data_IF_001914653240
#
_entry.id   IF_001914653240
#
_cell.length_a   1.000
_cell.length_b   1.000
_cell.length_c   1.000
_cell.angle_alpha   90.00
_cell.angle_beta   90.00
_cell.angle_gamma   90.00
#
_symmetry.space_group_name_H-M   'P 1'
#
loop_
_entity.id
_entity.type
_entity.pdbx_description
1 polymer ?
#
# COMPACT_ATOMS: atom_id res chain seq x y z
N UNK A 1 6.73 30.83 -13.12
CA UNK A 1 5.83 29.28 -13.24
C UNK A 1 6.66 28.43 -12.72
N UNK A 2 5.59 27.99 -11.52
CA UNK A 2 6.26 26.39 -11.27
C UNK A 2 5.98 25.24 -11.83
N UNK A 3 7.58 24.91 -12.39
CA UNK A 3 7.87 24.42 -13.01
C UNK A 3 6.41 22.55 -12.16
N UNK A 4 5.82 22.14 -13.10
CA UNK A 4 5.10 21.21 -12.60
C UNK A 4 5.71 20.12 -12.51
N UNK A 5 5.85 19.67 -11.08
CA UNK A 5 6.00 18.19 -10.50
C UNK A 5 6.26 17.42 -11.21
N UNK A 6 7.02 16.31 -12.37
CA UNK A 6 6.59 15.27 -12.99
C UNK A 6 6.34 14.08 -12.06
N UNK A 7 5.14 13.69 -12.25
CA UNK A 7 4.72 12.26 -11.21
C UNK A 7 5.90 11.46 -11.93
N UNK A 8 6.16 10.55 -10.48
CA UNK A 8 6.97 9.27 -10.72
C UNK A 8 6.32 8.06 -11.03
N UNK A 9 5.17 8.00 -10.40
CA UNK A 9 4.21 6.69 -11.19
C UNK A 9 2.46 7.52 -11.06
N UNK A 10 2.16 7.21 -12.57
CA UNK A 10 0.72 7.78 -12.87
C UNK A 10 0.07 6.31 -13.33
N UNK A 11 -1.15 6.49 -12.83
CA UNK A 11 -1.78 5.60 -13.33
C UNK A 11 -3.00 6.13 -14.43
N UNK A 12 -3.25 5.66 -15.58
CA UNK A 12 -4.06 6.68 -17.08
C UNK A 12 -4.85 5.33 -17.36
N UNK A 13 -6.57 5.94 -16.92
CA UNK A 13 -7.32 5.23 -17.59
C UNK A 13 -7.90 3.61 -17.40
N UNK A 14 -7.46 3.56 -16.20
CA UNK A 14 -6.96 2.10 -15.57
C UNK A 14 -8.43 1.03 -15.46
N UNK A 15 -8.56 0.24 -16.56
CA UNK A 15 -9.65 -0.59 -16.43
C UNK A 15 -9.60 -2.38 -16.12
N UNK A 16 -9.94 -2.51 -14.90
CA UNK A 16 -10.13 -4.07 -14.62
C UNK A 16 -11.22 -4.84 -14.16
N UNK A 17 -11.72 -6.01 -15.27
CA UNK A 17 -12.85 -6.98 -14.59
C UNK A 17 -12.08 -8.00 -14.17
N UNK A 18 -13.27 -8.76 -13.45
CA UNK A 18 -12.55 -10.61 -12.83
C UNK A 18 -13.85 -10.90 -13.12
N UNK A 19 -14.39 -11.98 -14.21
CA UNK A 19 -15.44 -13.09 -14.14
C UNK A 19 -16.68 -11.92 -14.93
N UNK A 20 -16.07 -11.09 -15.27
CA UNK A 20 -17.14 -10.24 -15.94
C UNK A 20 -17.69 -8.88 -14.64
N UNK A 21 -17.11 -8.51 -13.80
CA UNK A 21 -17.40 -7.81 -12.99
C UNK A 21 -15.95 -7.12 -12.73
N UNK A 22 -16.44 -5.40 -13.27
CA UNK A 22 -15.59 -4.33 -12.92
C UNK A 22 -15.13 -4.26 -11.52
N UNK A 23 -14.14 -4.29 -11.25
CA UNK A 23 -13.26 -3.84 -9.77
C UNK A 23 -12.43 -2.56 -9.81
N UNK A 24 -11.82 -2.25 -11.20
CA UNK A 24 -11.49 -0.78 -11.45
C UNK A 24 -11.82 0.10 -12.34
N UNK A 25 -12.33 1.11 -12.79
CA UNK A 25 -13.24 1.69 -13.85
C UNK A 25 -12.32 3.10 -13.71
N UNK A 26 -12.21 3.31 -14.94
CA UNK A 26 -11.42 4.61 -15.30
C UNK A 26 -11.04 4.85 -14.33
N UNK A 27 -9.64 4.23 -13.39
CA UNK A 27 -9.16 4.93 -12.12
C UNK A 27 -7.72 5.54 -12.88
N UNK A 28 -7.47 7.31 -12.85
CA UNK A 28 -6.48 8.06 -13.43
C UNK A 28 -5.99 8.35 -11.69
N UNK A 29 -4.30 8.68 -11.35
CA UNK A 29 -3.78 8.69 -9.97
C UNK A 29 -2.27 9.67 -10.79
N UNK A 30 -2.12 9.87 -9.62
CA UNK A 30 -0.87 10.71 -10.29
C UNK A 30 0.39 10.66 -8.52
N UNK A 31 1.13 10.46 -8.62
CA UNK A 31 2.26 9.98 -7.19
C UNK A 31 3.39 10.90 -6.91
N UNK A 32 3.84 11.94 -6.80
CA UNK A 32 4.74 12.67 -6.73
C UNK A 32 6.19 12.04 -5.70
N UNK A 33 7.36 12.39 -6.29
CA UNK A 33 8.76 11.75 -5.51
C UNK A 33 8.46 12.39 -4.28
N UNK A 34 9.01 11.23 -2.93
CA UNK A 34 9.11 11.47 -1.67
C UNK A 34 7.83 11.89 -0.55
N UNK A 35 6.49 11.72 -1.55
CA UNK A 35 5.28 11.80 -1.04
C UNK A 35 4.67 10.18 -0.56
N UNK A 36 3.68 10.47 0.56
CA UNK A 36 3.61 9.38 1.19
C UNK A 36 2.01 9.51 0.65
N UNK A 37 1.43 8.73 -0.74
CA UNK A 37 0.07 8.46 -1.42
C UNK A 37 -0.85 7.69 -0.42
N UNK A 38 -1.70 8.12 0.18
CA UNK A 38 -2.59 7.37 0.66
C UNK A 38 -3.85 6.81 -0.02
N UNK A 39 -4.40 5.41 -0.26
CA UNK A 39 -5.34 5.64 -1.18
C UNK A 39 -6.20 4.72 -0.40
N UNK A 40 -7.40 5.00 0.02
CA UNK A 40 -8.43 4.95 1.43
C UNK A 40 -9.54 4.57 0.59
N UNK A 41 -10.62 3.75 1.11
CA UNK A 41 -11.27 3.30 0.57
C UNK A 41 -12.29 1.68 1.33
N UNK A 42 -13.66 1.74 1.07
CA UNK A 42 -14.19 0.33 1.54
C UNK A 42 -13.62 -0.83 1.41
N UNK A 43 -13.62 -1.56 2.28
CA UNK A 43 -13.17 -3.34 2.36
C UNK A 43 -13.89 -3.91 0.59
N UNK A 44 -13.17 -4.36 -0.33
CA UNK A 44 -13.36 -4.82 -1.36
C UNK A 44 -13.82 -4.01 -2.62
N UNK A 45 -13.01 -2.25 -2.31
CA UNK A 45 -13.65 -1.36 -3.59
C UNK A 45 -12.32 -1.40 -4.67
N UNK A 46 -11.33 -1.88 -4.50
CA UNK A 46 -10.40 -2.44 -5.25
C UNK A 46 -9.00 -1.89 -5.37
N UNK A 47 -8.58 -1.57 -3.74
CA UNK A 47 -7.84 -0.58 -3.41
C UNK A 47 -5.95 -1.92 -3.62
N UNK A 48 -6.13 -3.21 -2.98
CA UNK A 48 -5.20 -4.32 -2.87
C UNK A 48 -4.95 -4.38 -4.70
N UNK A 49 -6.02 -4.23 -5.76
CA UNK A 49 -5.82 -4.78 -6.75
C UNK A 49 -5.14 -3.28 -7.65
N UNK A 50 -6.07 -2.19 -7.42
CA UNK A 50 -4.72 -0.93 -7.83
C UNK A 50 -3.45 -0.90 -7.54
N UNK A 51 -3.04 -1.50 -5.87
CA UNK A 51 -2.00 -2.02 -5.41
C UNK A 51 -1.13 -2.91 -6.37
N UNK A 52 -1.64 -4.29 -6.72
CA UNK A 52 -1.08 -5.07 -7.77
C UNK A 52 -1.00 -4.52 -8.97
N UNK A 53 -1.46 -3.74 -9.59
CA UNK A 53 -0.86 -3.49 -10.85
C UNK A 53 -0.34 -1.95 -11.53
N UNK A 54 -0.31 -1.26 -10.04
CA UNK A 54 0.79 -0.32 -9.89
C UNK A 54 2.46 -0.54 -10.02
N UNK A 55 2.47 -2.02 -9.21
CA UNK A 55 3.87 -2.98 -9.10
C UNK A 55 3.79 -4.09 -10.06
N UNK A 56 3.26 -4.05 -10.78
CA UNK A 56 3.34 -4.56 -12.25
C UNK A 56 2.78 -5.99 -11.80
N UNK A 57 2.11 -7.00 -10.64
CA UNK A 57 1.83 -8.10 -10.61
C UNK A 57 0.89 -8.37 -11.36
N UNK A 58 -0.27 -7.61 -11.93
CA UNK A 58 -1.50 -7.83 -12.73
C UNK A 58 -1.45 -6.91 -14.07
N UNK A 59 -1.73 -7.34 -14.82
CA UNK A 59 -2.43 -6.43 -16.45
C UNK A 59 -3.72 -5.61 -16.28
N UNK A 60 -3.59 -4.46 -16.56
CA UNK A 60 -4.53 -3.95 -16.71
C UNK A 60 -5.82 -4.69 -18.31
N UNK A 61 -6.81 -4.03 -18.02
CA UNK A 61 -7.67 -4.34 -19.54
C UNK A 61 -7.49 -3.34 -20.40
N UNK A 62 -7.75 -2.20 -19.38
CA UNK A 62 -7.71 -1.29 -20.83
C UNK A 62 -6.91 0.11 -20.07
N UNK A 63 -6.08 0.90 -20.27
CA UNK A 63 -4.89 2.40 -19.84
C UNK A 63 -3.62 1.13 -19.48
N UNK A 64 -3.02 2.29 -18.73
CA UNK A 64 -1.35 2.12 -18.45
C UNK A 64 -1.39 2.46 -17.30
N UNK A 65 0.23 1.74 -16.59
CA UNK A 65 0.66 2.35 -15.46
C UNK A 65 2.49 2.72 -16.10
N UNK A 66 2.69 4.22 -16.06
CA UNK A 66 3.90 4.68 -15.86
C UNK A 66 4.40 4.66 -14.56
N UNK A 67 5.77 4.11 -14.50
CA UNK A 67 7.04 4.29 -13.64
C UNK A 67 7.60 5.41 -14.30
N UNK A 68 8.34 6.51 -13.58
CA UNK A 68 9.37 7.21 -14.16
C UNK A 68 8.80 7.58 -15.46
N UNK A 69 7.68 7.54 -16.71
CA UNK A 69 7.30 7.78 -17.83
C UNK A 69 7.46 6.66 -18.61
N UNK A 70 7.38 5.20 -18.14
CA UNK A 70 8.15 3.89 -18.90
C UNK A 70 6.67 2.94 -17.71
N UNK A 71 6.12 2.87 -19.27
CA UNK A 71 4.73 1.41 -19.39
C UNK A 71 5.36 0.34 -18.63
N UNK A 72 4.63 0.37 -17.44
CA UNK A 72 5.29 -1.01 -16.63
C UNK A 72 5.05 -2.76 -17.97
N UNK A 73 3.74 -1.87 -18.12
CA UNK A 73 3.09 -2.85 -18.95
C UNK A 73 3.53 -3.40 -20.18
N UNK A 74 4.13 -2.50 -20.94
CA UNK A 74 5.09 -2.61 -22.47
C UNK A 74 6.37 -2.93 -22.48
N UNK A 75 7.02 -2.28 -21.48
CA UNK A 75 8.70 -3.15 -21.65
C UNK A 75 8.83 -4.07 -21.23
N UNK A 76 10.18 -4.79 -21.48
CA UNK A 76 10.31 -6.33 -21.99
C UNK A 76 10.32 -6.53 -20.23
N UNK A 77 10.56 -8.19 -20.52
CA UNK A 77 10.04 -8.72 -18.94
C UNK A 77 11.90 -7.99 -17.97
N UNK A 78 13.34 -7.91 -19.01
CA UNK A 78 14.11 -7.81 -18.21
C UNK A 78 14.05 -6.06 -17.90
N UNK A 79 13.44 -5.02 -18.23
CA UNK A 79 13.57 -4.00 -17.82
C UNK A 79 12.22 -4.03 -16.61
N UNK A 80 11.12 -4.45 -16.82
CA UNK A 80 10.57 -4.47 -15.90
C UNK A 80 11.05 -5.33 -14.46
N UNK A 81 11.95 -6.25 -14.84
CA UNK A 81 12.57 -6.62 -13.26
C UNK A 81 13.02 -5.71 -12.68
N UNK A 82 14.10 -4.81 -13.75
CA UNK A 82 15.31 -3.41 -12.90
C UNK A 82 13.98 -2.76 -12.37
N UNK A 83 12.77 -2.65 -12.48
CA UNK A 83 12.05 -1.79 -11.79
C UNK A 83 11.52 -2.26 -10.69
N UNK A 84 11.10 -3.17 -10.80
CA UNK A 84 10.75 -4.14 -9.53
C UNK A 84 12.01 -4.45 -8.50
N UNK A 85 13.33 -4.55 -8.72
CA UNK A 85 14.05 -3.84 -7.81
C UNK A 85 14.11 -3.02 -7.24
N UNK A 86 13.82 -1.86 -7.74
CA UNK A 86 13.39 -0.53 -6.71
C UNK A 86 12.02 -0.52 -6.14
N UNK A 87 11.14 -1.45 -6.40
CA UNK A 87 10.07 -1.62 -5.33
C UNK A 87 10.38 -2.65 -3.98
N UNK A 88 9.74 -2.21 -3.16
CA UNK A 88 9.83 -2.49 -1.57
C UNK A 88 8.31 -3.00 -1.68
N UNK A 89 7.82 -4.12 -1.03
CA UNK A 89 6.50 -4.44 -0.74
C UNK A 89 6.25 -4.58 0.69
N UNK A 90 5.61 -4.28 1.36
CA UNK A 90 4.77 -4.65 2.59
C UNK A 90 3.62 -5.01 2.46
N UNK A 91 3.49 -7.00 2.42
CA UNK A 91 1.90 -7.12 2.43
C UNK A 91 1.43 -7.42 3.59
N UNK A 92 -0.18 -7.70 3.45
CA UNK A 92 -1.30 -7.68 4.81
C UNK A 92 -0.80 -8.30 6.01
N UNK A 93 -0.40 -9.28 5.82
CA UNK A 93 0.15 -10.56 6.58
C UNK A 93 1.87 -10.50 6.98
N UNK A 94 2.45 -9.46 6.18
CA UNK A 94 4.16 -9.20 6.80
C UNK A 94 4.21 -10.31 5.35
N UNK A 95 4.44 -11.42 4.89
CA UNK A 95 4.47 -12.29 4.18
C UNK A 95 5.79 -12.73 4.36
N UNK A 96 6.28 -12.92 5.45
CA UNK A 96 7.70 -13.72 5.81
C UNK A 96 7.64 -15.13 5.51
N UNK A 97 8.53 -15.70 4.87
CA UNK A 97 8.49 -16.93 5.23
C UNK A 97 8.83 -18.21 6.29
N UNK A 98 8.03 -18.70 6.71
CA UNK A 98 7.47 -19.27 8.35
C UNK A 98 8.78 -20.12 8.40
N UNK A 99 9.95 -20.99 7.66
CA UNK A 99 10.72 -21.73 7.79
C UNK A 99 12.05 -21.09 7.88
N UNK A 100 12.18 -19.79 7.46
CA UNK A 100 13.71 -18.73 7.67
C UNK A 100 13.47 -17.99 8.98
N UNK A 101 15.04 -17.82 9.51
CA UNK A 101 14.69 -16.56 10.75
C UNK A 101 14.74 -15.32 10.31
N UNK A 102 14.16 -14.58 11.21
CA UNK A 102 14.23 -12.80 10.29
C UNK A 102 15.39 -12.63 9.87
N UNK A 103 16.49 -13.08 10.00
CA UNK A 103 17.86 -12.45 9.35
C UNK A 103 17.97 -13.11 7.92
N UNK A 104 17.60 -14.17 7.77
CA UNK A 104 17.37 -14.79 6.64
C UNK A 104 16.33 -14.17 5.53
N UNK A 105 14.99 -14.18 6.07
CA UNK A 105 14.14 -12.93 5.89
C UNK A 105 14.54 -11.87 4.95
N UNK A 106 14.92 -11.12 5.69
CA UNK A 106 15.94 -9.83 5.57
C UNK A 106 16.95 -9.95 4.43
N UNK A 107 17.82 -10.87 4.64
CA UNK A 107 18.81 -11.27 3.53
C UNK A 107 18.35 -11.76 1.53
N UNK A 108 17.42 -12.34 2.23
CA UNK A 108 16.84 -13.16 0.99
C UNK A 108 16.70 -12.12 -0.19
N UNK A 109 16.43 -10.79 -0.66
CA UNK A 109 16.40 -9.92 -1.80
C UNK A 109 17.77 -9.58 -1.79
N UNK A 110 18.96 -9.43 -1.04
CA UNK A 110 19.82 -8.83 -1.14
C UNK A 110 20.69 -10.10 -1.78
N UNK A 111 20.58 -11.52 -1.38
CA UNK A 111 21.34 -12.62 -2.20
C UNK A 111 20.36 -12.80 -3.43
N UNK A 112 19.29 -12.74 -3.52
CA UNK A 112 18.46 -13.49 -4.87
C UNK A 112 18.89 -12.17 -5.84
N UNK A 113 19.09 -10.65 -5.95
CA UNK A 113 19.65 -9.68 -6.51
C UNK A 113 20.77 -8.87 -6.70
N UNK A 114 21.58 -9.16 -5.69
CA UNK A 114 23.05 -8.77 -5.46
C UNK A 114 23.85 -9.81 -5.70
N UNK A 115 25.61 -9.39 -5.59
CA UNK A 115 26.62 -9.89 -5.72
C UNK A 115 27.37 -10.08 -4.24
N UNK A 116 26.34 -9.31 -3.06
CA UNK A 116 27.51 -9.02 -2.22
C UNK A 116 27.50 -10.55 -1.25
N UNK A 117 29.05 -10.67 -0.75
CA UNK A 117 29.49 -11.14 0.64
C UNK A 117 28.80 -11.22 1.37
N UNK A 118 28.62 -12.68 1.89
CA UNK A 118 27.47 -12.90 3.18
C UNK A 118 28.08 -11.44 4.37
N UNK A 119 28.77 -11.35 4.64
CA UNK A 119 29.59 -10.37 5.36
C UNK A 119 28.89 -9.21 5.36
N UNK A 120 28.56 -8.88 4.19
CA UNK A 120 28.11 -6.96 3.58
C UNK A 120 26.42 -7.61 3.89
N UNK A 121 26.04 -8.00 3.59
CA UNK A 121 24.53 -8.83 3.19
C UNK A 121 24.21 -8.43 5.01
N UNK A 122 25.11 -9.19 6.14
CA UNK A 122 24.63 -9.38 8.08
C UNK A 122 24.97 -7.92 8.22
N UNK A 123 25.84 -7.41 7.61
CA UNK A 123 26.16 -5.44 7.95
C UNK A 123 24.56 -5.01 7.67
N UNK A 124 24.20 -4.96 6.30
CA UNK A 124 23.29 -4.52 6.05
C UNK A 124 21.85 -4.98 6.51
N UNK A 125 21.42 -6.51 6.48
CA UNK A 125 20.54 -6.56 7.79
C UNK A 125 20.50 -6.39 8.95
N UNK A 126 21.93 -6.13 9.70
CA UNK A 126 21.58 -5.66 11.31
C UNK A 126 21.09 -4.18 11.46
N UNK A 127 21.49 -3.32 9.79
CA UNK A 127 21.33 -2.29 9.78
C UNK A 127 19.71 -2.17 9.96
N UNK A 128 18.99 -2.53 8.67
CA UNK A 128 17.70 -2.87 8.91
C UNK A 128 17.03 -3.42 9.94
N UNK A 129 17.10 -3.87 10.59
CA UNK A 129 17.04 -4.49 12.08
C UNK A 129 16.82 -3.21 12.92
N UNK A 130 18.04 -2.29 13.16
CA UNK A 130 18.17 -1.82 14.21
C UNK A 130 16.93 -0.37 13.64
N UNK A 131 16.87 -0.20 12.35
CA UNK A 131 15.79 0.53 11.63
C UNK A 131 14.33 0.38 12.13
N UNK A 132 14.01 -0.52 12.01
CA UNK A 132 12.79 -1.39 12.69
C UNK A 132 12.59 -1.47 13.93
N UNK A 133 13.69 -1.46 15.10
CA UNK A 133 13.41 -1.37 16.16
C UNK A 133 13.74 -3.25 16.50
N UNK A 134 14.41 -3.86 15.94
CA UNK A 134 14.55 -5.35 16.28
C UNK A 134 16.05 -5.62 16.28
N UNK A 135 16.88 -4.88 16.82
CA UNK A 135 18.03 -5.63 16.75
C UNK A 135 18.43 -6.32 17.95
N UNK A 136 19.32 -7.56 17.44
CA UNK A 136 19.32 -8.58 17.95
C UNK A 136 18.29 -9.73 17.78
N UNK A 137 17.42 -9.66 17.32
CA UNK A 137 16.29 -10.99 16.86
C UNK A 137 16.49 -11.28 15.42
N UNK A 138 17.22 -11.27 14.76
CA UNK A 138 17.74 -12.02 13.83
C UNK A 138 17.33 -13.41 13.38
N UNK A 139 17.83 -13.83 14.65
CA UNK A 139 17.76 -15.77 14.94
C UNK A 139 16.37 -16.23 15.09
N UNK A 140 15.56 -15.00 15.76
CA UNK A 140 13.94 -15.56 15.78
C UNK A 140 13.36 -16.29 14.33
N UNK A 141 12.53 -16.66 14.25
CA UNK A 141 11.64 -17.41 13.68
C UNK A 141 10.47 -16.28 13.74
N UNK A 142 9.55 -16.66 12.48
CA UNK A 142 7.98 -15.74 12.54
C UNK A 142 7.54 -15.91 13.51
N UNK A 143 7.15 -17.57 13.65
CA UNK A 143 6.04 -17.93 14.50
C UNK A 143 6.64 -17.68 16.30
N UNK A 144 7.77 -16.99 16.32
CA UNK A 144 8.40 -16.38 17.83
C UNK A 144 8.11 -15.20 18.13
N UNK A 145 7.78 -14.48 17.39
CA UNK A 145 7.03 -12.93 17.14
C UNK A 145 6.08 -13.00 17.31
N UNK A 146 5.79 -11.55 17.99
CA UNK A 146 4.28 -10.71 17.71
C UNK A 146 4.22 -10.71 16.44
N UNK A 147 3.00 -9.99 16.33
CA UNK A 147 1.83 -9.68 14.62
C UNK A 147 3.09 -8.03 14.74
N UNK A 148 2.77 -7.44 15.62
CA UNK A 148 3.56 -5.95 14.94
C UNK A 148 4.97 -6.18 14.82
N UNK A 149 5.27 -7.21 15.87
CA UNK A 149 7.43 -7.77 15.33
C UNK A 149 7.30 -8.27 13.82
N UNK A 150 6.21 -8.94 13.49
CA UNK A 150 5.83 -9.57 12.12
C UNK A 150 6.20 -8.45 11.22
N UNK A 151 5.11 -7.20 11.47
CA UNK A 151 5.02 -6.47 10.16
C UNK A 151 6.84 -5.32 10.19
N UNK A 152 6.84 -5.12 11.47
CA UNK A 152 8.52 -4.57 10.75
C UNK A 152 9.88 -5.38 10.66
N UNK A 153 9.81 -6.54 11.25
CA UNK A 153 10.53 -7.33 10.48
C UNK A 153 10.24 -7.68 8.61
N UNK A 154 8.92 -7.47 8.42
CA UNK A 154 8.68 -7.74 6.80
C UNK A 154 8.87 -6.35 6.02
N UNK A 155 9.13 -4.78 6.96
CA UNK A 155 9.18 -3.71 6.51
C UNK A 155 10.97 -3.77 6.71
N UNK A 156 11.60 -4.26 7.49
CA UNK A 156 13.03 -4.59 7.30
C UNK A 156 13.26 -5.05 5.84
N UNK A 157 12.75 -6.12 5.49
CA UNK A 157 13.02 -6.68 4.13
C UNK A 157 12.45 -6.30 2.89
N UNK A 158 11.01 -5.36 3.27
CA UNK A 158 10.78 -4.49 1.67
C UNK A 158 11.90 -3.70 1.60
N UNK A 159 12.52 -2.99 3.01
CA UNK A 159 13.77 -1.74 2.60
C UNK A 159 15.21 -2.19 2.07
N UNK A 160 15.35 -3.89 2.16
CA UNK A 160 16.40 -4.37 2.28
C UNK A 160 17.45 -3.63 0.77
N UNK A 161 16.59 -3.67 -0.14
CA UNK A 161 17.47 -3.59 -1.33
C UNK A 161 17.66 -1.61 -1.37
N UNK A 162 16.93 -0.89 -0.62
CA UNK A 162 17.12 0.50 -0.86
C UNK A 162 16.46 0.91 -2.17
N UNK A 163 15.08 0.31 -1.73
CA UNK A 163 14.25 0.71 -2.83
C UNK A 163 13.62 1.91 -2.91
N UNK A 164 13.24 3.10 -4.44
CA UNK A 164 12.91 4.14 -4.42
C UNK A 164 11.54 4.36 -4.04
N UNK A 165 10.36 3.40 -3.97
CA UNK A 165 9.23 2.87 -4.02
C UNK A 165 8.88 1.78 -3.06
N UNK A 166 8.03 1.89 -1.82
CA UNK A 166 7.64 1.30 -1.11
C UNK A 166 5.97 1.06 -0.79
N UNK A 167 5.27 0.17 -1.16
CA UNK A 167 4.03 -0.15 -1.34
C UNK A 167 3.31 -0.86 0.24
N UNK A 168 2.65 -0.39 0.59
CA UNK A 168 1.95 -1.37 1.79
C UNK A 168 0.48 -1.21 1.83
N UNK A 169 0.20 -3.04 1.72
CA UNK A 169 -1.14 -3.18 1.42
C UNK A 169 -1.62 -3.47 3.48
N UNK A 170 -2.86 -2.88 3.69
CA UNK A 170 -2.86 -2.66 4.87
C UNK A 170 -1.79 -3.09 6.31
N UNK A 171 -0.77 -2.10 6.39
CA UNK A 171 0.39 -2.28 7.32
C UNK A 171 0.07 -2.34 8.57
N UNK A 172 -1.05 -1.21 9.38
CA UNK A 172 -2.10 -1.30 10.43
C UNK A 172 -2.72 -2.52 10.86
N UNK A 173 -3.16 -3.20 10.04
CA UNK A 173 -4.41 -4.46 10.01
C UNK A 173 -4.17 -5.28 10.96
N UNK A 174 -4.83 -5.56 11.99
CA UNK A 174 -5.01 -6.77 13.15
C UNK A 174 -3.73 -6.02 14.34
N UNK A 175 -3.66 -5.11 14.47
CA UNK A 175 -2.39 -4.58 15.43
C UNK A 175 -3.45 -3.72 16.63
N UNK A 176 -2.84 -3.37 17.42
CA UNK A 176 -3.45 -2.43 18.41
C UNK A 176 -2.96 -0.83 18.08
N UNK A 177 -3.80 0.19 18.64
CA UNK A 177 -3.51 1.71 18.04
C UNK A 177 -1.91 1.98 18.40
N UNK A 178 -1.10 1.67 19.28
CA UNK A 178 0.14 1.92 20.14
C UNK A 178 1.20 1.13 18.96
N UNK A 179 0.95 0.07 18.34
CA UNK A 179 1.80 -0.51 17.81
C UNK A 179 1.71 -0.51 16.52
N UNK A 180 0.05 0.29 16.01
CA UNK A 180 -0.28 0.70 14.55
C UNK A 180 0.59 2.28 14.24
N UNK A 181 0.30 3.15 15.47
CA UNK A 181 1.04 4.39 16.24
C UNK A 181 2.92 3.91 15.41
N UNK A 182 3.59 3.17 15.41
CA UNK A 182 4.73 2.75 15.56
C UNK A 182 5.06 2.11 14.49
N UNK A 183 4.17 2.06 13.46
CA UNK A 183 3.75 1.40 11.80
C UNK A 183 4.11 2.30 10.98
N UNK A 184 3.08 3.31 11.61
CA UNK A 184 2.82 4.72 11.10
C UNK A 184 4.18 5.84 11.00
N UNK A 185 5.00 5.50 12.13
CA UNK A 185 5.99 6.50 12.23
C UNK A 185 7.30 5.77 11.12
N UNK A 186 7.06 4.23 11.21
CA UNK A 186 8.13 3.98 10.29
C UNK A 186 8.22 4.68 8.87
N UNK A 187 7.04 4.25 8.52
CA UNK A 187 6.58 4.99 7.09
C UNK A 187 7.13 5.87 7.01
N UNK A 188 6.80 7.56 7.76
CA UNK A 188 7.13 8.54 7.87
C UNK A 188 8.33 8.56 7.99
N UNK A 189 9.63 7.79 8.70
CA UNK A 189 10.70 7.77 9.20
C UNK A 189 11.18 7.48 7.23
N UNK A 190 10.84 6.29 6.76
CA UNK A 190 11.41 6.06 5.31
C UNK A 190 11.46 6.89 4.34
N UNK A 191 9.68 7.59 4.21
CA UNK A 191 9.37 8.72 3.75
C UNK A 191 10.61 10.04 3.50
N UNK A 192 10.62 10.27 4.49
CA UNK A 192 11.51 11.79 5.41
C UNK A 192 13.04 11.26 5.05
N UNK A 193 13.57 10.31 5.80
CA UNK A 193 15.08 10.01 5.98
C UNK A 193 15.73 9.26 4.53
N UNK A 194 14.92 8.41 3.94
CA UNK A 194 15.47 7.51 2.99
C UNK A 194 14.91 8.38 1.80
N UNK A 195 14.59 9.19 1.37
CA UNK A 195 13.69 10.11 0.60
C UNK A 195 12.76 8.91 -0.41
N UNK A 196 12.79 7.70 0.25
CA UNK A 196 11.38 6.72 -0.24
C UNK A 196 10.03 7.44 -0.69
N UNK A 197 9.45 6.91 -1.92
CA UNK A 197 8.34 7.38 -2.18
C UNK A 197 7.30 6.57 -1.63
N UNK A 198 6.51 6.62 -1.00
CA UNK A 198 5.31 5.69 -0.20
C UNK A 198 4.17 5.58 -0.57
N UNK A 199 3.57 4.19 -1.09
CA UNK A 199 1.97 3.85 -1.39
C UNK A 199 1.25 3.40 -0.18
N UNK A 200 0.39 3.83 0.22
CA UNK A 200 -0.01 2.72 1.42
C UNK A 200 -1.74 2.73 1.63
N UNK A 201 -1.87 1.50 1.27
CA UNK A 201 -3.47 1.12 1.15
C UNK A 201 -4.15 0.67 2.42
N UNK A 202 -5.20 1.72 3.01
CA UNK A 202 -5.68 1.33 4.47
C UNK A 202 -6.92 1.76 4.15
N UNK A 203 -7.68 0.99 5.48
CA UNK A 203 -8.84 1.80 5.45
C UNK A 203 -9.11 2.46 6.80
N UNK A 204 -7.76 2.55 7.62
CA UNK A 204 -7.92 3.23 9.27
C UNK A 204 -7.35 4.58 8.95
N UNK A 205 -8.30 4.90 9.67
CA UNK A 205 -8.21 6.93 9.19
C UNK A 205 -7.93 7.79 10.26
N UNK A 206 -7.41 6.55 11.30
CA UNK A 206 -5.91 7.23 11.96
C UNK A 206 -4.76 7.21 11.60
N UNK A 207 -4.28 6.55 10.77
CA UNK A 207 -3.18 6.00 9.96
C UNK A 207 -3.39 6.96 9.31
N UNK A 208 -4.57 6.76 7.97
CA UNK A 208 -4.82 7.81 7.38
C UNK A 208 -4.34 9.28 7.44
N UNK A 209 -5.20 10.02 8.18
CA UNK A 209 -4.55 11.27 8.94
C UNK A 209 -3.21 11.58 9.39
N UNK A 210 -2.82 10.57 9.38
CA UNK A 210 -1.15 10.39 10.31
C UNK A 210 0.00 10.86 9.49
N UNK A 211 -0.59 9.72 8.18
CA UNK A 211 0.66 9.75 7.91
C UNK A 211 0.91 9.98 6.36
N UNK A 212 -0.80 10.58 5.97
CA UNK A 212 -0.86 11.16 4.72
C UNK A 212 0.31 12.16 4.24
N UNK A 213 0.96 12.34 2.66
CA UNK A 213 1.30 13.87 2.40
C UNK A 213 0.09 13.92 1.45
N UNK A 214 -0.60 13.09 0.26
CA UNK A 214 -1.94 13.17 0.08
C UNK A 214 -2.69 11.74 0.13
N UNK A 215 -3.90 12.28 0.08
CA UNK A 215 -4.87 11.06 0.07
C UNK A 215 -5.97 10.70 -1.44
N UNK A 216 -6.00 9.60 -1.87
CA UNK A 216 -6.86 9.36 -2.78
C UNK A 216 -8.02 8.09 -2.35
N UNK A 217 -9.24 8.61 -2.51
CA UNK A 217 -10.65 8.02 -1.91
C UNK A 217 -11.10 7.02 -2.91
N UNK A 218 -11.04 6.07 -3.24
CA UNK A 218 -11.54 4.95 -3.97
C UNK A 218 -12.56 4.14 -3.64
N UNK A 219 -13.45 4.53 -4.38
CA UNK A 219 -14.93 4.15 -4.50
C UNK A 219 -15.65 2.83 -5.49
N UNK A 220 -15.92 1.77 -5.41
CA UNK A 220 -16.59 1.14 -6.73
C UNK A 220 -16.01 1.23 -7.57
N UNK A 221 -14.41 1.24 -7.15
CA UNK A 221 -13.89 1.12 -8.17
C UNK A 221 -13.09 2.47 -9.34
N UNK A 222 -13.51 3.46 -8.68
CA UNK A 222 -13.69 4.60 -9.31
C UNK A 222 -13.06 5.47 -7.98
N UNK A 223 -11.81 6.33 -8.79
CA UNK A 223 -11.24 7.70 -7.78
C UNK A 223 -12.31 8.82 -7.28
N UNK A 224 -12.86 9.07 -6.13
CA UNK A 224 -13.74 9.89 -6.19
C UNK A 224 -13.41 11.34 -5.46
N UNK A 225 -11.71 11.64 -5.19
CA UNK A 225 -11.14 12.45 -4.74
C UNK A 225 -9.92 12.59 -4.72
N UNK A 226 -8.71 13.19 -4.43
CA UNK A 226 -7.09 13.27 -4.52
C UNK A 226 -7.30 14.48 -4.24
N UNK A 227 -6.27 14.96 -2.58
CA UNK A 227 -6.61 16.20 -1.88
C UNK A 227 -5.65 15.82 -1.32
N UNK A 228 -5.16 17.19 0.20
CA UNK A 228 -4.31 16.92 0.82
C UNK A 228 -5.09 16.63 2.23
N UNK A 229 -4.69 15.61 3.13
CA UNK A 229 -5.51 15.73 4.80
C UNK A 229 -6.67 16.82 4.67
N UNK A 230 -5.75 17.90 4.98
CA UNK A 230 -7.02 19.06 5.01
C UNK A 230 -8.53 19.59 4.63
N UNK A 231 -7.72 19.26 2.94
CA UNK A 231 -8.74 19.28 1.62
C UNK A 231 -9.95 18.27 1.72
N UNK A 232 -9.45 17.20 2.37
CA UNK A 232 -10.11 15.75 2.34
C UNK A 232 -10.99 15.78 3.57
N UNK A 233 -11.00 16.63 4.74
CA UNK A 233 -11.55 16.54 6.07
C UNK A 233 -12.69 17.90 5.69
N UNK A 234 -11.96 18.88 4.88
CA UNK A 234 -12.97 20.29 4.38
C UNK A 234 -13.97 19.56 2.90
N UNK A 235 -13.65 18.60 2.50
CA UNK A 235 -14.79 17.90 1.99
C UNK A 235 -15.78 17.82 1.97
N UNK A 236 -17.18 18.73 0.98
CA UNK A 236 -18.42 18.56 1.25
C UNK A 236 -19.46 17.64 0.19
N UNK A 237 -18.37 16.69 -0.20
CA UNK A 237 -18.65 15.45 -0.93
C UNK A 237 -19.55 14.45 0.14
N UNK A 238 -20.95 13.78 0.06
CA UNK A 238 -21.70 13.33 1.18
C UNK A 238 -20.79 11.97 1.42
N UNK A 239 -20.30 11.27 0.11
CA UNK A 239 -19.76 9.82 0.27
C UNK A 239 -18.65 10.10 1.16
N UNK A 240 -17.48 11.22 0.90
CA UNK A 240 -16.54 11.25 1.25
C UNK A 240 -16.53 11.80 2.81
N UNK A 241 -17.53 12.98 3.51
CA UNK A 241 -17.99 12.86 4.67
C UNK A 241 -18.05 11.48 5.49
N UNK A 242 -19.25 10.69 4.70
CA UNK A 242 -19.75 9.54 5.17
C UNK A 242 -18.53 8.66 5.94
N UNK A 243 -17.59 8.59 4.62
CA UNK A 243 -16.30 7.39 4.80
C UNK A 243 -15.56 7.66 6.19
N UNK A 244 -14.90 9.20 5.78
CA UNK A 244 -14.10 9.34 7.27
C UNK A 244 -14.63 9.54 8.48
N UNK A 245 -15.93 9.95 8.53
CA UNK A 245 -16.63 10.17 9.80
C UNK A 245 -17.13 8.74 9.97
N UNK A 246 -17.21 7.69 9.66
CA UNK A 246 -18.23 6.31 9.66
C UNK A 246 -19.28 6.37 10.13
N UNK A 247 -19.80 7.45 9.40
CA UNK A 247 -21.33 7.29 9.32
C UNK A 247 -22.45 6.25 8.53
N UNK A 248 -22.95 5.78 9.44
CA UNK A 248 -23.71 4.41 9.00
C UNK A 248 -25.30 5.02 7.86
N UNK A 249 -25.43 6.05 8.05
CA UNK A 249 -26.79 6.60 6.73
C UNK A 249 -25.97 7.53 6.14
N UNK A 250 -25.96 7.24 4.83
CA UNK A 250 -25.28 8.38 3.52
C UNK A 250 -25.37 7.60 2.59
N UNK A 251 -24.60 7.79 1.17
CA UNK A 251 -24.80 7.19 0.03
C UNK A 251 -24.20 5.87 0.09
N UNK A 252 -22.96 5.79 1.08
CA UNK A 252 -22.42 4.33 0.93
C UNK A 252 -23.65 3.77 2.07
N UNK A 253 -25.00 2.58 1.16
CA UNK A 253 -25.53 1.62 1.61
C UNK A 253 -24.70 0.38 1.56
N UNK A 254 -25.10 -0.39 2.80
CA UNK A 254 -24.73 -1.73 3.19
C UNK A 254 -26.04 -2.76 3.12
N UNK A 255 -27.02 -1.77 2.83
CA UNK A 255 -28.31 -3.15 2.70
C UNK A 255 -28.78 -2.77 1.07
N UNK A 256 -28.81 -4.17 0.39
CA UNK A 256 -29.20 -4.11 -1.12
C UNK A 256 -30.34 -3.65 -1.15
N UNK A 257 -30.76 -2.88 -2.37
CA UNK A 257 -32.23 -2.13 -2.44
C UNK A 257 -32.48 -3.43 -2.41
N UNK A 258 -33.56 -4.01 -2.08
CA UNK A 258 -34.51 -5.00 -2.47
C UNK A 258 -35.51 -5.57 -1.04
N UNK A 259 -34.66 -5.52 0.13
CA UNK A 259 -35.17 -6.09 1.08
C UNK A 259 -36.60 -5.70 1.54
N UNK A 260 -37.80 -5.62 0.93
CA UNK A 260 -39.29 -5.42 1.63
C UNK A 260 -39.34 -6.62 2.28
N UNK A 261 -38.32 -7.11 2.87
CA UNK A 261 -38.61 -8.72 3.83
C UNK A 261 -39.30 -8.24 5.25
N UNK A 262 -39.46 -6.95 5.41
CA UNK A 262 -40.71 -6.81 6.63
C UNK A 262 -42.40 -6.89 6.33
N UNK A 263 -41.84 -6.73 4.42
CA UNK A 263 -43.50 -6.44 4.06
C UNK A 263 -44.23 -8.10 4.00
N UNK A 264 -43.11 -9.05 3.94
CA UNK A 264 -42.69 -10.22 3.28
C UNK A 264 -43.20 -11.32 4.42
N UNK A 265 -42.68 -10.61 5.36
CA UNK A 265 -43.07 -11.17 6.73
C UNK A 265 -44.27 -10.55 7.54
N UNK A 266 -45.09 -9.71 7.41
CA UNK A 266 -45.88 -8.91 8.26
C UNK A 266 -47.60 -9.22 6.69
N UNK A 267 -47.12 -9.70 6.12
CA UNK A 267 -48.33 -9.77 4.64
C UNK A 267 -48.77 -11.58 4.87
N UNK A 268 -48.38 -12.75 5.65
CA UNK A 268 -48.64 -14.30 6.43
C UNK A 268 -49.46 -14.04 7.51
#
# INVERSE_FOLDING_TARGET
>A
MEEKEKPVIEVKNLIKSFGGRRILNDVNLKIYKGEVMVIMGGSGCGKSTLLRHIIGILHPDEGQVLIEGQDINAVPRQELDMIRHRIGMLFQSGGLIDYMNIKDNIALPLREHTALDENVIDIIVNLKLSMVNMRGMGSLLPSEISGGMNKRAALARAIALDPAYVFYDEPTAGLDPVVAGVIDQLILDFSKKLSVTSVVVTHDMQSVFRIASRIAMLHMGEIVIVGTPEEIKSSKDPLVHQFINGNPDGPITFLQKGDNYLKELTEK
#
